data_IF_406133999114
#
_entry.id   IF_406133999114
#
_cell.length_a   1.000
_cell.length_b   1.000
_cell.length_c   1.000
_cell.angle_alpha   90.00
_cell.angle_beta   90.00
_cell.angle_gamma   90.00
#
_symmetry.space_group_name_H-M   'P 1'
#
loop_
_entity.id
_entity.type
_entity.pdbx_description
1 polymer ?
#
# COMPACT_ATOMS: atom_id res chain seq x y z
N UNK A 1 -7.05 -5.94 12.18
CA UNK A 1 -5.83 -5.20 11.98
C UNK A 1 -6.04 -3.84 12.27
N UNK A 2 -5.33 -2.93 12.72
CA UNK A 2 -4.87 -1.42 12.12
C UNK A 2 -3.94 -1.34 11.17
N UNK A 3 -4.30 -0.95 10.30
CA UNK A 3 -3.05 -1.11 8.92
C UNK A 3 -2.87 0.35 8.45
N UNK A 4 -1.74 0.67 8.54
CA UNK A 4 -1.57 2.36 7.95
C UNK A 4 -0.80 1.76 6.59
N UNK A 5 -1.41 3.00 5.30
CA UNK A 5 -1.02 2.22 4.01
C UNK A 5 -0.13 4.25 4.11
N UNK A 6 0.74 4.31 3.20
CA UNK A 6 1.71 4.93 3.01
C UNK A 6 1.62 5.62 1.31
N UNK A 7 0.68 6.93 1.03
CA UNK A 7 0.61 6.80 -0.21
C UNK A 7 -1.00 6.72 -0.69
N UNK A 8 -1.67 7.08 -2.02
CA UNK A 8 -2.93 6.76 -2.46
C UNK A 8 -2.93 6.98 -3.59
N UNK A 9 -2.46 6.08 -3.63
CA UNK A 9 -2.33 5.37 -5.28
C UNK A 9 -3.16 4.36 -5.65
N UNK A 10 -3.46 4.05 -7.18
CA UNK A 10 -4.00 3.22 -7.43
C UNK A 10 -4.13 1.54 -6.42
N UNK A 11 -2.92 1.53 -6.85
CA UNK A 11 -2.01 0.01 -5.96
C UNK A 11 -2.46 -0.01 -4.21
N UNK A 12 -1.95 1.04 -3.70
CA UNK A 12 -2.87 1.14 -2.13
C UNK A 12 -4.23 1.31 -1.86
N UNK A 13 -4.91 1.82 -3.00
CA UNK A 13 -6.24 2.01 -2.80
C UNK A 13 -6.80 0.48 -2.80
N UNK A 14 -6.14 -0.51 -3.73
CA UNK A 14 -6.23 -1.94 -4.40
C UNK A 14 -6.13 -2.64 -3.01
N UNK A 15 -4.98 -2.50 -2.23
CA UNK A 15 -5.05 -2.84 -1.22
C UNK A 15 -5.53 -2.79 0.26
N UNK A 16 -6.20 -1.54 0.16
CA UNK A 16 -7.39 -1.05 1.13
C UNK A 16 -8.42 -1.65 1.11
N UNK A 17 -8.84 -1.50 0.02
CA UNK A 17 -10.02 -2.55 -0.32
C UNK A 17 -10.18 -3.79 -0.15
N UNK A 18 -8.94 -4.51 -0.08
CA UNK A 18 -8.74 -6.08 0.03
C UNK A 18 -8.37 -6.01 1.49
N UNK A 19 -8.43 -4.94 2.46
CA UNK A 19 -7.99 -5.01 3.87
C UNK A 19 -9.25 -4.52 4.46
N UNK A 20 -10.53 -3.74 3.92
CA UNK A 20 -11.22 -3.72 4.64
C UNK A 20 -12.48 -4.70 4.04
N UNK A 21 -11.87 -5.68 3.17
CA UNK A 21 -13.16 -6.68 2.78
C UNK A 21 -12.50 -7.56 3.75
N UNK A 22 -11.48 -7.57 4.59
CA UNK A 22 -11.08 -8.93 5.54
C UNK A 22 -11.27 -7.82 6.95
N UNK A 23 -12.12 -6.94 7.02
CA UNK A 23 -12.38 -6.40 8.39
C UNK A 23 -11.31 -5.72 8.77
N UNK A 24 -10.42 -5.22 8.28
CA UNK A 24 -9.28 -4.53 8.97
C UNK A 24 -9.78 -2.97 8.87
N UNK A 25 -9.14 -2.35 10.04
CA UNK A 25 -9.21 -0.84 10.11
C UNK A 25 -7.75 0.07 9.22
N UNK A 26 -8.61 0.97 8.23
CA UNK A 26 -7.21 1.15 7.67
C UNK A 26 -7.37 3.16 6.71
N UNK A 27 -5.89 2.88 7.50
CA UNK A 27 -5.74 4.87 7.42
C UNK A 27 -4.42 5.15 6.70
N UNK A 28 -4.87 5.85 5.72
CA UNK A 28 -3.88 6.60 4.73
C UNK A 28 -3.26 7.64 5.50
N UNK A 29 -1.59 7.44 5.02
CA UNK A 29 -0.89 8.96 4.84
C UNK A 29 -0.48 9.11 3.73
N UNK A 30 -0.23 10.62 3.57
CA UNK A 30 0.37 11.36 2.34
C UNK A 30 0.58 12.52 2.83
N UNK A 31 1.55 12.75 2.27
CA UNK A 31 2.27 14.51 2.03
C UNK A 31 0.92 15.62 1.43
N UNK A 32 0.28 14.87 0.61
CA UNK A 32 -0.69 15.85 -0.33
C UNK A 32 -1.70 16.14 0.69
N UNK A 33 -2.04 15.63 1.26
CA UNK A 33 -3.14 15.67 2.39
C UNK A 33 -2.95 16.43 3.19
N UNK A 34 -2.93 17.40 3.08
CA UNK A 34 -3.34 18.90 4.36
C UNK A 34 -4.28 18.81 5.57
N UNK A 35 -4.92 17.99 5.49
CA UNK A 35 -5.59 18.02 6.74
C UNK A 35 -6.47 16.53 6.71
N UNK A 36 -6.91 16.14 7.94
CA UNK A 36 -8.18 14.89 8.17
C UNK A 36 -9.23 15.01 7.43
N UNK A 37 -9.47 14.09 6.39
CA UNK A 37 -10.44 13.46 5.52
C UNK A 37 -11.29 12.16 5.10
N UNK A 38 -12.43 11.98 5.17
CA UNK A 38 -12.49 11.13 4.15
C UNK A 38 -12.97 10.81 2.63
N UNK A 39 -12.02 10.18 1.68
CA UNK A 39 -12.16 9.85 0.53
C UNK A 39 -13.66 9.31 0.18
N UNK A 40 -13.90 9.21 -1.21
CA UNK A 40 -14.67 9.05 -1.90
C UNK A 40 -15.51 7.10 -1.48
N UNK A 41 -14.50 6.67 -0.90
CA UNK A 41 -15.01 5.44 -1.10
C UNK A 41 -15.15 5.41 0.80
N UNK A 42 -15.02 6.06 1.65
CA UNK A 42 -15.57 6.58 3.10
C UNK A 42 -13.84 6.16 3.95
N UNK A 43 -12.16 5.86 3.23
CA UNK A 43 -11.33 5.71 3.97
C UNK A 43 -10.85 6.92 4.81
N UNK A 44 -10.42 6.77 5.83
CA UNK A 44 -9.65 7.37 6.51
C UNK A 44 -8.65 8.03 6.21
N UNK A 45 -8.06 9.56 5.34
CA UNK A 45 -7.23 10.11 5.10
C UNK A 45 -6.28 11.09 5.75
N UNK A 46 -4.97 11.32 6.58
CA UNK A 46 -4.66 11.83 7.44
C UNK A 46 -3.03 12.43 6.91
N UNK A 47 -2.73 13.72 7.13
CA UNK A 47 -1.35 14.27 6.56
C UNK A 47 -0.46 12.93 7.42
N UNK A 48 0.44 12.85 6.51
CA UNK A 48 2.23 12.49 7.07
C UNK A 48 2.55 12.39 8.27
N UNK A 49 2.72 13.80 8.56
CA UNK A 49 2.84 14.27 10.14
C UNK A 49 1.92 13.93 11.28
N UNK A 50 0.50 13.71 10.86
CA UNK A 50 -0.33 12.66 11.83
C UNK A 50 0.18 11.36 12.01
N UNK A 51 0.99 10.58 11.08
CA UNK A 51 1.51 9.04 11.41
C UNK A 51 1.93 9.09 12.52
N UNK A 52 1.31 8.17 13.70
CA UNK A 52 2.02 7.44 14.85
C UNK A 52 2.01 6.18 14.63
N UNK A 53 3.75 5.64 15.03
CA UNK A 53 3.90 4.25 14.44
C UNK A 53 3.23 3.43 15.91
N UNK A 54 2.68 3.72 16.36
CA UNK A 54 2.15 3.01 17.77
C UNK A 54 0.72 2.87 17.88
N UNK A 55 0.17 3.47 16.32
CA UNK A 55 -1.41 3.24 16.17
C UNK A 55 -1.60 1.51 15.01
N UNK A 56 -0.72 1.45 14.45
CA UNK A 56 -0.86 0.30 13.57
C UNK A 56 0.07 -1.03 13.71
N UNK A 57 -0.27 -2.08 13.45
CA UNK A 57 0.17 -3.82 13.36
C UNK A 57 0.79 -3.76 12.46
N UNK A 58 0.63 -2.88 11.24
CA UNK A 58 1.10 -3.30 9.96
C UNK A 58 0.91 -1.71 8.95
N UNK A 59 2.77 -1.80 8.65
CA UNK A 59 2.46 -0.42 7.85
C UNK A 59 2.93 -0.53 6.21
N UNK A 60 1.94 -0.17 5.18
CA UNK A 60 2.47 -0.64 3.37
C UNK A 60 3.02 0.59 2.89
N UNK A 61 4.03 0.71 2.24
CA UNK A 61 4.45 1.64 1.85
C UNK A 61 4.47 1.73 0.69
N UNK A 62 4.10 2.72 -0.48
CA UNK A 62 4.05 2.63 -1.76
C UNK A 62 5.57 2.78 -2.59
N UNK A 63 5.89 2.30 -3.36
CA UNK A 63 7.07 2.69 -4.50
C UNK A 63 7.30 3.95 -4.66
N UNK A 64 6.46 4.70 -4.14
CA UNK A 64 6.91 6.50 -5.26
C UNK A 64 7.23 6.76 -3.52
N UNK A 65 7.64 6.49 -2.30
CA UNK A 65 7.72 7.48 -0.92
C UNK A 65 9.22 6.57 -0.42
N UNK A 66 9.87 7.85 -0.42
CA UNK A 66 11.69 8.03 -0.67
C UNK A 66 11.82 6.78 1.05
N UNK A 67 13.10 6.35 0.93
CA UNK A 67 13.59 5.63 2.25
C UNK A 67 13.76 6.19 3.28
N UNK A 68 13.95 7.35 2.76
CA UNK A 68 14.57 8.40 3.99
C UNK A 68 13.48 9.15 4.56
N UNK A 69 12.16 8.97 3.77
CA UNK A 69 10.91 9.58 4.23
C UNK A 69 10.64 9.28 5.72
N UNK A 70 9.67 10.56 6.16
CA UNK A 70 9.40 10.59 8.05
C UNK A 70 8.92 9.52 7.92
N UNK A 71 7.56 9.07 6.95
CA UNK A 71 6.54 7.81 7.50
C UNK A 71 7.44 6.51 7.44
N UNK A 72 8.35 6.18 6.58
CA UNK A 72 9.29 5.22 6.71
C UNK A 72 10.14 5.10 7.75
N UNK A 73 10.58 6.13 8.36
CA UNK A 73 11.62 5.91 9.31
C UNK A 73 11.11 6.02 10.84
N UNK A 74 10.22 5.95 10.67
CA UNK A 74 9.36 6.19 12.21
C UNK A 74 8.41 4.79 12.16
N UNK A 75 8.33 4.02 11.20
CA UNK A 75 7.69 3.15 11.17
C UNK A 75 8.28 1.57 11.84
N UNK A 76 7.11 0.70 12.16
CA UNK A 76 7.78 -0.24 13.45
C UNK A 76 7.73 -1.75 12.42
N UNK A 77 6.76 -1.62 11.69
CA UNK A 77 5.99 -2.74 11.15
C UNK A 77 6.09 -2.65 9.75
N UNK A 78 6.87 -1.89 8.95
CA UNK A 78 6.81 -1.39 7.52
C UNK A 78 7.51 -2.83 6.42
N UNK A 79 6.24 -3.22 5.60
CA UNK A 79 6.50 -3.79 4.71
C UNK A 79 6.45 -3.07 3.29
N UNK A 80 6.88 -3.07 2.15
CA UNK A 80 6.89 -2.62 0.66
C UNK A 80 5.00 -3.71 0.42
N UNK A 81 4.39 -2.29 -0.62
CA UNK A 81 3.08 -3.41 -1.54
C UNK A 81 3.78 -4.71 -2.14
N UNK A 82 4.83 -4.52 -2.27
CA UNK A 82 5.22 -6.19 -3.40
C UNK A 82 5.82 -6.87 -2.17
N UNK A 83 6.02 -6.94 -1.00
CA UNK A 83 6.46 -7.96 -0.35
C UNK A 83 5.33 -7.67 0.69
N UNK A 84 4.04 -7.52 0.40
CA UNK A 84 2.89 -8.05 1.42
C UNK A 84 1.89 -8.81 0.29
N UNK A 85 2.01 -8.47 -0.51
CA UNK A 85 1.37 -9.34 -2.06
C UNK A 85 1.89 -10.60 -1.64
N UNK A 86 3.37 -10.63 -1.93
CA UNK A 86 4.33 -11.85 -2.18
C UNK A 86 3.99 -12.70 -0.86
N UNK A 87 3.67 -11.90 0.15
CA UNK A 87 3.42 -12.62 1.85
C UNK A 87 2.20 -13.22 1.48
N UNK A 88 1.18 -13.22 0.53
CA UNK A 88 0.17 -13.43 0.49
C UNK A 88 0.04 -15.10 0.04
N UNK A 89 1.26 -15.54 -1.14
CA UNK A 89 1.14 -16.65 -1.48
C UNK A 89 2.60 -17.70 -0.50
N UNK A 90 1.30 -18.59 0.21
CA UNK A 90 2.00 -19.80 0.59
C UNK A 90 2.86 -21.13 -0.62
N UNK A 91 3.54 -21.81 -0.46
CA UNK A 91 4.20 -23.17 -0.44
C UNK A 91 3.52 -24.03 -1.20
N UNK A 92 2.35 -24.04 -0.94
CA UNK A 92 1.00 -24.76 -1.09
C UNK A 92 0.24 -24.51 -2.33
N UNK A 93 0.15 -22.68 -2.93
CA UNK A 93 -0.48 -22.23 -4.24
C UNK A 93 0.35 -21.34 -4.43
N UNK A 94 1.50 -21.13 -4.95
CA UNK A 94 2.00 -20.18 -5.32
C UNK A 94 2.00 -19.76 -7.26
N UNK A 95 1.09 -19.18 -7.66
CA UNK A 95 0.68 -19.31 -9.30
C UNK A 95 1.63 -18.70 -9.51
N UNK A 96 1.75 -18.86 -10.83
CA UNK A 96 3.56 -18.39 -11.43
C UNK A 96 3.21 -16.78 -11.59
N UNK A 97 4.18 -16.11 -10.95
CA UNK A 97 4.31 -14.78 -11.31
C UNK A 97 5.30 -14.43 -11.73
N UNK A 98 5.08 -13.37 -13.16
CA UNK A 98 5.93 -12.94 -13.89
C UNK A 98 5.90 -11.25 -13.55
N UNK A 99 6.95 -11.08 -13.87
CA UNK A 99 6.75 -9.49 -12.89
C UNK A 99 7.69 -8.65 -14.16
N UNK A 100 6.95 -7.41 -14.34
CA UNK A 100 7.54 -6.51 -15.83
C UNK A 100 7.88 -5.39 -15.40
N UNK A 101 9.46 -5.41 -15.98
CA UNK A 101 9.82 -3.86 -15.53
C UNK A 101 10.31 -3.11 -17.09
N UNK A 102 10.22 -2.02 -16.81
CA UNK A 102 11.04 -1.30 -17.22
C UNK A 102 10.70 0.43 -17.45
N UNK A 103 10.57 1.26 -18.13
CA UNK A 103 10.55 2.58 -18.29
C UNK A 103 9.41 2.83 -19.57
N UNK A 104 8.94 2.34 -20.16
CA UNK A 104 8.31 1.80 -21.19
C UNK A 104 7.02 1.07 -21.52
N UNK A 105 5.83 0.63 -21.91
CA UNK A 105 5.51 -0.84 -22.36
C UNK A 105 4.95 -1.33 -21.23
N UNK A 106 5.26 -1.15 -19.60
CA UNK A 106 4.84 -2.30 -19.01
C UNK A 106 3.75 -2.55 -18.79
N UNK A 107 2.47 -1.84 -18.73
CA UNK A 107 0.74 -1.78 -18.82
C UNK A 107 0.51 -2.70 -19.70
N UNK A 108 1.07 -1.90 -21.52
CA UNK A 108 0.68 -3.01 -22.21
C UNK A 108 1.15 -4.44 -22.74
N UNK A 109 2.37 -4.85 -22.17
CA UNK A 109 2.86 -5.79 -21.83
C UNK A 109 2.11 -6.53 -20.51
N UNK A 110 1.96 -6.43 -19.85
CA UNK A 110 1.38 -6.90 -18.90
C UNK A 110 -0.34 -7.71 -19.29
N UNK A 111 -0.99 -6.56 -20.12
CA UNK A 111 -2.13 -6.70 -20.33
C UNK A 111 -2.65 -7.94 -21.68
N UNK A 112 -1.20 -8.08 -22.66
CA UNK A 112 -0.98 -8.75 -23.66
C UNK A 112 -1.22 -10.22 -23.36
N UNK A 113 -0.31 -10.37 -21.43
CA UNK A 113 0.12 -11.49 -21.27
C UNK A 113 -1.27 -11.75 -20.60
N UNK A 114 -2.50 -11.12 -20.58
CA UNK A 114 -3.64 -11.41 -19.45
C UNK A 114 -4.47 -11.65 -20.76
N UNK A 115 -4.76 -11.38 -21.83
CA UNK A 115 -5.18 -12.07 -23.46
C UNK A 115 -5.35 -13.82 -23.39
#
# INVERSE_FOLDING_TARGET
>A
MKISLFGHGKTTLALARFFKKNHNEVKFFDDQFTAFFKDSEGFLCYPSKDFNPNDSQLEVVSPGISFTHPLVIKSKHLVSEYDYIDSLFDLVFTPTIISISGTNGKTTTTEMLTM
#
